data_IF_128919644584
#
_entry.id   IF_128919644584
#
_cell.length_a   1.000
_cell.length_b   1.000
_cell.length_c   1.000
_cell.angle_alpha   90.00
_cell.angle_beta   90.00
_cell.angle_gamma   90.00
#
_symmetry.space_group_name_H-M   'P 1'
#
loop_
_entity.id
_entity.type
_entity.pdbx_description
1 polymer ?
#
# COMPACT_ATOMS: atom_id res chain seq x y z
N UNK A 1 -12.31 47.79 -48.96
CA UNK A 1 -11.01 47.17 -49.03
C UNK A 1 -10.59 46.63 -48.06
N UNK A 2 -10.26 47.79 -47.31
CA UNK A 2 -9.15 47.88 -45.29
C UNK A 2 -10.49 46.52 -44.85
N UNK A 3 -11.50 47.04 -45.04
CA UNK A 3 -12.42 46.15 -43.76
C UNK A 3 -12.48 44.60 -44.23
N UNK A 4 -12.84 43.87 -44.85
CA UNK A 4 -12.68 42.85 -45.24
C UNK A 4 -11.06 42.00 -44.89
N UNK A 5 -10.00 42.83 -44.98
CA UNK A 5 -8.33 42.47 -44.63
C UNK A 5 -8.30 42.21 -43.33
N UNK A 6 -9.64 43.20 -42.41
CA UNK A 6 -9.16 43.33 -41.10
C UNK A 6 -10.36 41.84 -40.12
N UNK A 7 -11.01 42.44 -41.06
CA UNK A 7 -12.24 41.15 -40.61
C UNK A 7 -11.45 39.40 -41.02
N UNK A 8 -10.96 39.21 -41.78
CA UNK A 8 -10.03 37.93 -42.09
C UNK A 8 -8.81 37.67 -41.10
N UNK A 9 -8.24 38.64 -41.09
CA UNK A 9 -7.25 38.95 -39.67
C UNK A 9 -7.64 38.45 -38.55
N UNK A 10 -8.44 39.22 -37.92
CA UNK A 10 -9.30 38.85 -36.63
C UNK A 10 -9.97 37.55 -36.46
N UNK A 11 -10.81 37.52 -37.81
CA UNK A 11 -11.05 35.39 -37.40
C UNK A 11 -9.80 34.33 -37.48
N UNK A 12 -8.93 35.00 -38.68
CA UNK A 12 -7.26 34.10 -38.18
C UNK A 12 -6.89 33.87 -37.11
N UNK A 13 -6.92 35.33 -36.08
CA UNK A 13 -6.33 35.50 -34.90
C UNK A 13 -7.35 34.54 -33.56
N UNK A 14 -8.65 34.54 -33.98
CA UNK A 14 -9.09 33.98 -32.91
C UNK A 14 -9.69 32.79 -33.17
N UNK A 15 -9.19 31.89 -34.32
CA UNK A 15 -8.88 30.41 -34.52
C UNK A 15 -8.11 29.95 -34.02
N UNK A 16 -6.89 30.59 -34.12
CA UNK A 16 -5.16 30.48 -33.61
C UNK A 16 -5.52 30.40 -31.96
N UNK A 17 -6.21 31.30 -31.65
CA UNK A 17 -6.23 31.35 -29.93
C UNK A 17 -6.99 30.07 -29.56
N UNK A 18 -8.31 29.91 -29.72
CA UNK A 18 -9.34 28.61 -30.25
C UNK A 18 -8.62 27.19 -29.66
N UNK A 19 -7.67 27.18 -30.97
CA UNK A 19 -6.72 25.91 -31.19
C UNK A 19 -5.90 25.54 -29.86
N UNK A 20 -5.32 27.03 -29.90
CA UNK A 20 -3.84 26.58 -28.33
C UNK A 20 -5.37 26.88 -27.33
N UNK A 21 -6.38 27.24 -26.96
CA UNK A 21 -7.22 27.07 -25.68
C UNK A 21 -7.41 25.70 -25.34
N UNK A 22 -7.64 25.11 -26.81
CA UNK A 22 -8.27 23.81 -27.18
C UNK A 22 -7.38 22.75 -26.77
N UNK A 23 -5.70 22.67 -27.11
CA UNK A 23 -4.32 21.88 -27.09
C UNK A 23 -4.13 21.92 -25.57
N UNK A 24 -4.09 23.45 -24.81
CA UNK A 24 -4.05 23.88 -23.37
C UNK A 24 -4.95 22.64 -22.82
N UNK A 25 -6.07 22.77 -22.52
CA UNK A 25 -6.95 22.36 -21.87
C UNK A 25 -6.79 20.78 -21.81
N UNK A 26 -6.48 20.32 -23.13
CA UNK A 26 -5.96 19.17 -23.52
C UNK A 26 -5.38 18.31 -22.47
N UNK A 27 -3.79 19.16 -22.85
CA UNK A 27 -2.55 19.38 -22.13
C UNK A 27 -2.56 18.95 -20.40
N UNK A 28 -3.59 19.76 -20.22
CA UNK A 28 -4.23 19.98 -18.75
C UNK A 28 -4.73 18.52 -18.14
N UNK A 29 -5.65 18.25 -19.29
CA UNK A 29 -6.52 16.79 -18.63
C UNK A 29 -5.69 15.87 -18.47
N UNK A 30 -4.87 15.34 -20.03
CA UNK A 30 -4.10 14.53 -19.36
C UNK A 30 -2.92 14.58 -18.51
N UNK A 31 -2.65 15.91 -18.12
CA UNK A 31 -1.56 15.78 -16.76
C UNK A 31 -2.60 15.48 -15.71
N UNK A 32 -3.46 15.29 -15.52
CA UNK A 32 -4.70 15.16 -14.35
C UNK A 32 -4.61 13.67 -14.78
N UNK A 33 -5.15 12.68 -15.98
CA UNK A 33 -5.32 11.59 -16.08
C UNK A 33 -4.32 10.86 -15.68
N UNK A 34 -3.01 11.31 -15.70
CA UNK A 34 -1.64 10.48 -15.78
C UNK A 34 -1.17 10.66 -14.13
N UNK A 35 -1.90 11.60 -13.23
CA UNK A 35 -1.54 11.85 -11.82
C UNK A 35 -2.79 10.78 -11.17
N UNK A 36 -4.02 10.74 -11.75
CA UNK A 36 -4.82 9.98 -11.14
C UNK A 36 -4.42 8.18 -10.94
N UNK A 37 -3.77 8.04 -12.84
CA UNK A 37 -3.09 6.73 -12.93
C UNK A 37 -1.97 6.35 -11.71
N UNK A 38 -1.15 7.14 -11.67
CA UNK A 38 0.11 7.03 -10.98
C UNK A 38 -0.34 6.73 -9.30
N UNK A 39 -1.31 7.51 -9.01
CA UNK A 39 -2.09 7.43 -7.65
C UNK A 39 -2.63 6.34 -7.17
N UNK A 40 -3.33 5.16 -8.41
CA UNK A 40 -3.94 4.38 -8.74
C UNK A 40 -2.87 3.34 -8.43
N UNK A 41 -1.83 3.16 -8.80
CA UNK A 41 -0.88 2.06 -8.90
C UNK A 41 -0.27 2.24 -7.86
N UNK A 42 -0.15 3.54 -7.51
CA UNK A 42 0.90 3.30 -5.98
C UNK A 42 -0.32 3.01 -4.91
N UNK A 43 -1.58 2.92 -4.78
CA UNK A 43 -2.28 2.56 -3.79
C UNK A 43 -2.39 1.05 -3.87
N UNK A 44 -2.38 0.70 -4.84
CA UNK A 44 -2.24 -0.87 -5.16
C UNK A 44 -1.32 -1.78 -4.65
N UNK A 45 -0.12 -0.66 -4.79
CA UNK A 45 1.20 -1.40 -3.82
C UNK A 45 1.16 -1.44 -2.45
N UNK A 46 0.63 -0.18 -2.13
CA UNK A 46 0.02 -0.17 -0.33
C UNK A 46 -0.94 -1.02 0.03
N UNK A 47 -2.03 -1.89 -0.55
CA UNK A 47 -2.67 -2.98 -0.95
C UNK A 47 -2.13 -3.76 -0.56
N UNK A 48 -1.22 -4.48 -1.72
CA UNK A 48 -0.27 -5.69 -1.36
C UNK A 48 0.10 -5.69 -0.26
N UNK A 49 0.63 -4.92 -0.20
CA UNK A 49 2.26 -5.06 1.05
C UNK A 49 1.22 -5.15 2.83
N UNK A 50 0.04 -4.32 2.75
CA UNK A 50 -0.97 -4.79 4.29
C UNK A 50 -1.37 -6.47 3.96
N UNK A 51 -1.69 -6.83 2.50
CA UNK A 51 -2.05 -8.00 2.61
C UNK A 51 -1.12 -9.16 2.96
N UNK A 52 0.33 -8.76 2.38
CA UNK A 52 1.27 -9.61 2.65
C UNK A 52 1.76 -10.10 4.29
N UNK A 53 1.63 -8.55 5.25
CA UNK A 53 1.75 -7.95 6.16
C UNK A 53 1.01 -9.12 7.16
N UNK A 54 -0.50 -8.97 6.89
CA UNK A 54 -1.49 -9.98 7.92
C UNK A 54 -1.42 -11.28 7.02
N UNK A 55 -0.67 -12.10 5.98
CA UNK A 55 -1.05 -13.15 5.51
C UNK A 55 0.04 -14.28 6.53
N UNK A 56 1.53 -13.39 6.27
CA UNK A 56 2.34 -13.97 7.73
C UNK A 56 2.44 -14.08 8.69
N UNK A 57 1.39 -12.83 9.57
CA UNK A 57 0.97 -12.82 10.86
C UNK A 57 0.20 -13.89 10.97
N UNK A 58 -0.94 -13.84 10.30
CA UNK A 58 -1.39 -15.05 10.48
C UNK A 58 -1.11 -16.77 10.26
N UNK A 59 0.18 -16.81 9.49
CA UNK A 59 0.61 -18.36 9.34
C UNK A 59 1.70 -18.64 10.47
N UNK A 60 2.17 -17.15 11.21
CA UNK A 60 3.02 -17.77 12.38
C UNK A 60 2.46 -17.57 13.60
N UNK A 61 0.96 -17.59 13.48
CA UNK A 61 0.27 -18.04 14.71
C UNK A 61 -0.84 -18.91 14.42
N UNK A 62 -0.44 -19.56 13.47
CA UNK A 62 -1.23 -21.16 13.39
C UNK A 62 -0.91 -22.36 14.88
N UNK A 63 0.59 -22.18 14.75
CA UNK A 63 0.76 -23.08 15.72
C UNK A 63 0.70 -22.64 17.57
N UNK A 64 0.22 -21.06 17.48
CA UNK A 64 0.10 -20.89 19.16
C UNK A 64 -1.54 -21.07 19.07
N UNK A 65 -2.07 -21.13 18.56
CA UNK A 65 -3.98 -21.62 18.51
C UNK A 65 -3.55 -22.91 18.52
N UNK A 66 -3.01 -23.66 17.66
CA UNK A 66 -3.30 -25.08 17.86
C UNK A 66 -2.97 -26.08 18.64
N UNK A 67 -2.11 -25.39 19.63
CA UNK A 67 -0.57 -26.01 20.40
C UNK A 67 -0.09 -26.77 19.51
N UNK A 68 1.84 -26.42 19.74
CA UNK A 68 2.44 -27.16 18.74
C UNK A 68 3.00 -28.49 19.13
N UNK A 69 2.17 -28.85 20.46
CA UNK A 69 1.99 -30.46 20.93
C UNK A 69 1.00 -31.09 19.50
N UNK A 70 0.43 -30.85 18.70
CA UNK A 70 -0.62 -31.16 18.05
C UNK A 70 -0.54 -31.46 16.91
N UNK A 71 0.93 -30.41 16.36
CA UNK A 71 1.18 -31.18 15.20
C UNK A 71 2.42 -32.50 14.97
N UNK A 72 2.10 -33.15 13.51
CA UNK A 72 2.78 -34.27 13.40
C UNK A 72 3.90 -33.82 12.83
N UNK A 73 5.16 -34.58 12.59
CA UNK A 73 6.74 -34.05 12.41
C UNK A 73 6.48 -33.76 10.53
N UNK A 74 5.43 -34.08 10.21
CA UNK A 74 5.38 -33.70 8.59
C UNK A 74 4.78 -32.62 8.47
N UNK A 75 3.73 -32.07 9.05
CA UNK A 75 2.53 -30.57 9.59
C UNK A 75 3.64 -30.07 10.37
N UNK A 76 4.53 -30.41 10.93
CA UNK A 76 5.60 -28.83 11.20
C UNK A 76 6.58 -28.65 10.10
N UNK A 77 6.85 -29.78 9.39
CA UNK A 77 8.00 -29.57 8.17
C UNK A 77 7.48 -28.45 7.37
N UNK A 78 6.28 -28.77 7.31
CA UNK A 78 5.74 -28.07 6.09
C UNK A 78 5.01 -26.57 6.60
N UNK A 79 5.05 -26.59 7.91
CA UNK A 79 4.46 -25.27 8.24
C UNK A 79 6.07 -24.24 8.47
N UNK A 80 6.77 -24.97 8.70
CA UNK A 80 8.36 -24.43 9.12
C UNK A 80 8.54 -23.73 7.68
N UNK A 81 8.03 -24.78 6.66
CA UNK A 81 8.90 -24.52 5.16
C UNK A 81 8.26 -23.31 4.83
N UNK A 82 7.13 -23.13 5.18
CA UNK A 82 5.76 -21.85 4.49
C UNK A 82 6.03 -21.07 5.27
N UNK A 83 6.75 -20.77 6.56
CA UNK A 83 7.39 -19.93 7.11
C UNK A 83 8.25 -19.17 6.96
N UNK A 84 9.33 -19.99 6.29
CA UNK A 84 10.82 -19.46 5.42
C UNK A 84 10.34 -19.03 4.54
N UNK A 85 9.31 -19.56 3.39
CA UNK A 85 9.36 -19.18 2.10
C UNK A 85 8.59 -17.37 2.77
N UNK A 86 7.78 -17.17 3.41
CA UNK A 86 6.90 -16.06 3.56
C UNK A 86 8.05 -15.09 4.25
N UNK A 87 8.87 -15.64 5.12
CA UNK A 87 10.11 -15.02 5.69
C UNK A 87 10.97 -14.35 4.60
N UNK A 88 11.43 -15.04 3.55
CA UNK A 88 11.81 -14.42 2.41
C UNK A 88 11.21 -13.66 1.84
N UNK A 89 9.83 -14.00 1.03
CA UNK A 89 8.92 -12.97 0.82
C UNK A 89 9.07 -11.46 1.85
N UNK A 90 8.87 -11.55 3.08
CA UNK A 90 9.20 -10.19 3.72
C UNK A 90 10.14 -9.92 3.75
N UNK A 91 11.52 -10.34 4.10
CA UNK A 91 12.79 -9.60 4.05
C UNK A 91 13.04 -8.79 2.97
N UNK A 92 12.38 -9.57 1.63
CA UNK A 92 12.37 -9.03 0.14
C UNK A 92 11.46 -7.51 0.22
N UNK A 93 10.58 -7.49 1.31
CA UNK A 93 9.31 -6.60 0.99
C UNK A 93 10.62 -5.23 1.10
N UNK A 94 10.06 -4.06 0.35
CA UNK A 94 10.96 -3.05 0.65
C UNK A 94 10.62 -2.34 2.50
N UNK A 95 11.34 -2.15 3.17
CA UNK A 95 11.23 -1.82 5.00
C UNK A 95 11.50 -0.59 4.81
N UNK A 96 10.16 0.06 4.68
CA UNK A 96 9.52 1.53 4.98
C UNK A 96 10.54 2.72 4.13
N UNK A 97 11.19 2.64 3.00
CA UNK A 97 11.75 3.68 1.89
C UNK A 97 10.97 2.99 0.92
N UNK A 98 10.88 2.34 0.82
CA UNK A 98 9.30 2.62 -0.75
C UNK A 98 8.73 2.50 -0.79
N UNK A 99 7.99 1.87 0.63
CA UNK A 99 6.17 2.56 1.24
C UNK A 99 5.48 3.77 1.20
N UNK A 100 7.17 4.51 2.26
CA UNK A 100 7.38 6.23 1.94
C UNK A 100 7.47 7.43 1.07
N UNK A 101 8.28 6.20 -0.24
CA UNK A 101 8.85 6.84 -1.39
C UNK A 101 7.68 6.61 -2.28
N UNK A 102 6.55 5.77 -2.25
CA UNK A 102 5.52 5.29 -3.11
C UNK A 102 4.16 6.43 -2.17
N UNK A 103 3.94 6.87 -1.77
CA UNK A 103 2.69 8.20 -0.96
C UNK A 103 2.56 9.30 -1.04
N UNK A 104 3.13 10.18 -1.97
CA UNK A 104 1.79 10.91 -1.93
C UNK A 104 0.33 11.49 -0.61
N UNK A 105 1.39 12.94 0.19
CA UNK A 105 0.50 13.97 0.99
C UNK A 105 -0.40 13.37 1.86
N UNK A 106 -0.78 12.10 2.41
CA UNK A 106 -1.66 11.74 2.68
C UNK A 106 -1.21 11.32 4.34
N UNK A 107 -1.16 11.93 5.44
CA UNK A 107 -0.49 11.87 6.58
C UNK A 107 -1.17 10.81 7.41
N UNK A 108 -2.28 10.39 7.28
CA UNK A 108 -3.03 9.22 8.20
C UNK A 108 -2.41 7.56 7.50
N UNK A 109 -2.68 7.43 5.99
CA UNK A 109 -1.80 6.44 5.40
C UNK A 109 -0.38 6.39 6.09
N UNK A 110 0.67 7.37 6.18
CA UNK A 110 1.71 7.50 6.75
C UNK A 110 2.34 6.63 8.16
N UNK A 111 1.06 7.48 8.89
CA UNK A 111 1.26 7.38 10.28
C UNK A 111 0.99 5.82 10.80
N UNK A 112 0.14 5.01 9.87
CA UNK A 112 -0.68 4.22 9.83
C UNK A 112 0.40 3.08 9.55
N UNK A 113 0.95 2.86 8.29
CA UNK A 113 2.28 2.23 7.84
C UNK A 113 3.37 2.46 8.64
N UNK A 114 3.89 3.20 9.37
CA UNK A 114 4.73 3.30 9.88
C UNK A 114 4.27 2.69 11.72
N UNK A 115 3.42 2.86 11.49
CA UNK A 115 3.33 1.51 13.44
C UNK A 115 2.79 0.38 12.53
N UNK A 116 2.66 0.12 11.36
CA UNK A 116 2.39 -1.41 10.86
C UNK A 116 3.80 -2.19 10.99
N UNK A 117 5.16 -0.84 10.71
CA UNK A 117 6.65 -1.16 10.66
C UNK A 117 7.23 -1.76 12.00
N UNK A 118 6.71 -0.59 12.67
CA UNK A 118 7.25 -0.81 14.30
C UNK A 118 6.58 -2.18 14.65
N UNK A 119 5.01 -2.53 14.77
CA UNK A 119 4.07 -3.62 15.76
C UNK A 119 5.31 -4.76 14.47
N UNK A 120 5.25 -4.68 13.17
CA UNK A 120 5.94 -5.66 12.58
C UNK A 120 7.55 -6.51 12.73
N UNK A 121 8.03 -5.51 13.19
CA UNK A 121 9.48 -5.72 13.69
C UNK A 121 9.27 -6.45 15.06
N UNK A 122 8.54 -5.94 15.82
CA UNK A 122 8.09 -6.37 17.15
C UNK A 122 7.87 -7.66 17.11
N UNK A 123 6.80 -8.24 16.46
CA UNK A 123 5.89 -9.33 16.24
C UNK A 123 7.12 -10.20 16.12
N UNK A 124 8.45 -10.02 15.14
CA UNK A 124 9.20 -10.79 14.36
C UNK A 124 10.00 -11.28 15.89
N UNK A 125 10.77 -10.27 16.11
CA UNK A 125 11.57 -10.24 17.26
C UNK A 125 11.00 -11.47 18.79
N UNK A 126 10.05 -11.21 18.73
CA UNK A 126 8.62 -12.21 19.75
C UNK A 126 9.04 -13.40 19.05
N UNK A 127 8.62 -13.60 17.47
CA UNK A 127 8.49 -14.79 17.27
C UNK A 127 9.96 -15.53 17.53
N UNK A 128 11.03 -14.65 16.88
CA UNK A 128 12.38 -15.61 17.07
C UNK A 128 12.75 -15.89 18.61
N UNK A 129 12.11 -15.72 19.31
CA UNK A 129 12.27 -15.76 20.68
C UNK A 129 10.96 -16.46 21.55
N UNK A 130 10.23 -17.24 20.71
CA UNK A 130 8.89 -18.28 21.42
C UNK A 130 9.79 -19.59 21.62
N UNK A 131 10.62 -19.26 23.11
CA UNK A 131 10.58 -21.07 23.99
C UNK A 131 9.67 -20.66 25.06
N UNK A 132 8.95 -19.48 25.43
CA UNK A 132 7.67 -19.68 26.71
C UNK A 132 6.51 -19.33 26.58
N UNK A 133 5.48 -19.83 26.87
CA UNK A 133 4.17 -19.90 26.86
C UNK A 133 3.40 -18.27 26.81
N UNK A 134 4.43 -17.59 27.83
CA UNK A 134 4.03 -16.19 28.23
C UNK A 134 4.21 -15.35 27.24
N UNK A 135 5.24 -15.50 26.02
CA UNK A 135 5.40 -14.66 24.71
C UNK A 135 4.44 -15.12 23.91
N UNK A 136 3.34 -16.08 24.32
CA UNK A 136 2.58 -16.59 23.04
C UNK A 136 1.31 -15.63 23.10
N UNK A 137 0.87 -14.83 24.07
CA UNK A 137 -0.23 -14.11 24.65
C UNK A 137 0.62 -12.35 24.09
N UNK A 138 1.42 -12.23 24.51
CA UNK A 138 2.04 -11.11 23.83
C UNK A 138 1.74 -11.01 22.24
N UNK A 139 2.09 -12.22 21.60
CA UNK A 139 2.18 -12.10 19.90
C UNK A 139 0.64 -12.14 19.20
N UNK A 140 -0.26 -12.72 20.41
CA UNK A 140 -2.01 -12.76 20.01
C UNK A 140 -2.23 -11.14 19.84
N UNK A 141 -2.22 -10.53 21.10
CA UNK A 141 -2.09 -8.90 20.91
C UNK A 141 -1.59 -8.09 20.55
N UNK A 142 -0.44 -8.45 19.66
CA UNK A 142 0.16 -7.50 18.79
C UNK A 142 -0.22 -8.37 17.43
N UNK A 143 -0.64 -9.18 17.07
CA UNK A 143 -1.47 -9.81 15.95
C UNK A 143 -2.85 -8.91 15.50
N UNK A 144 -3.38 -9.12 16.98
CA UNK A 144 -4.89 -8.38 16.92
C UNK A 144 -4.77 -6.52 16.60
N UNK A 145 -3.57 -6.29 17.00
CA UNK A 145 -3.02 -4.74 17.64
C UNK A 145 -2.88 -4.25 15.40
N UNK A 146 -1.83 -5.48 15.15
CA UNK A 146 -1.60 -5.37 13.68
C UNK A 146 -2.77 -5.61 12.49
N UNK A 147 -3.72 -6.37 13.10
CA UNK A 147 -5.26 -6.29 12.11
C UNK A 147 -6.25 -5.35 12.07
N UNK A 148 -6.07 -4.89 13.34
CA UNK A 148 -6.84 -3.38 13.23
C UNK A 148 -6.22 -2.05 12.42
N UNK A 149 -4.76 -2.14 12.62
CA UNK A 149 -4.21 -0.74 12.24
C UNK A 149 -4.06 -1.07 10.38
N UNK A 150 -3.75 -2.15 10.13
CA UNK A 150 -4.23 -2.68 8.66
C UNK A 150 -5.63 -1.78 8.24
N UNK A 151 -6.61 -2.76 8.85
CA UNK A 151 -8.35 -2.53 8.32
C UNK A 151 -8.37 -1.28 9.03
N UNK A 152 -7.77 -0.63 8.92
CA UNK A 152 -8.17 1.29 9.46
C UNK A 152 -7.57 1.70 7.97
N UNK A 153 -6.41 1.02 7.91
CA UNK A 153 -4.93 1.92 6.66
C UNK A 153 -6.04 1.31 5.57
N UNK A 154 -6.40 0.54 5.52
CA UNK A 154 -7.18 -0.29 4.27
C UNK A 154 -8.72 0.81 3.64
N UNK A 155 -9.48 0.70 4.70
CA UNK A 155 -10.69 1.56 4.75
C UNK A 155 -10.23 3.26 4.34
N UNK A 156 -9.26 3.49 5.11
CA UNK A 156 -8.86 5.20 4.18
C UNK A 156 -8.62 5.15 2.90
N UNK A 157 -7.38 4.21 2.87
CA UNK A 157 -6.79 4.25 1.39
C UNK A 157 -8.15 3.89 0.64
N UNK A 158 -9.26 2.70 0.74
CA UNK A 158 -9.59 2.71 -0.17
C UNK A 158 -11.27 4.47 -0.23
N UNK A 159 -11.37 4.77 0.53
CA UNK A 159 -11.61 6.35 0.57
C UNK A 159 -11.09 6.92 -0.38
N UNK A 160 -9.71 7.35 0.01
CA UNK A 160 -8.92 8.19 -0.74
C UNK A 160 -8.93 7.75 -2.23
N UNK A 161 -9.13 6.45 -2.73
CA UNK A 161 -9.00 6.02 -4.11
C UNK A 161 -10.76 6.44 -4.93
N UNK A 162 -11.63 6.60 -4.05
CA UNK A 162 -13.10 6.53 -4.26
C UNK A 162 -12.96 8.31 -4.72
N UNK A 163 -11.77 9.17 -3.98
CA UNK A 163 -11.74 10.77 -4.12
C UNK A 163 -11.54 11.10 -5.21
N UNK A 164 -10.52 10.46 -6.18
CA UNK A 164 -9.31 10.48 -7.04
C UNK A 164 -10.21 10.51 -8.08
#
# INVERSE_FOLDING_TARGET
MNEIIISVLIGGILTLLGTLLANYLQYRSEQRHRKKELAKERFSEVRRYLITCLEFVDLVSIPTSIGLENFDSVALAEWENSVKEHHEKWKNLPVSGSARVLFVGDKQILDGLSQIDKLRIRFYLNYLDMTDKRKMILLDEQREELKRIAASVGKHLDKVIDEI
#
